data_IF_448768709792
#
_entry.id   IF_448768709792
#
_cell.length_a   1.000
_cell.length_b   1.000
_cell.length_c   1.000
_cell.angle_alpha   90.00
_cell.angle_beta   90.00
_cell.angle_gamma   90.00
#
_symmetry.space_group_name_H-M   'P 1'
#
loop_
_entity.id
_entity.type
_entity.pdbx_description
1 polymer ?
#
# COMPACT_ATOMS: atom_id res chain seq x y z
N UNK A 1 -32.35 -13.54 -3.23
CA UNK A 1 -31.14 -12.79 -3.61
C UNK A 1 -30.04 -13.33 -2.43
N UNK A 2 -28.97 -13.54 -2.75
CA UNK A 2 -28.06 -13.96 -1.57
C UNK A 2 -27.29 -12.31 -1.75
N UNK A 3 -26.38 -12.09 -0.27
CA UNK A 3 -25.94 -10.73 -0.33
C UNK A 3 -24.43 -11.02 -1.46
N UNK A 4 -24.22 -12.03 -1.85
CA UNK A 4 -23.43 -12.21 -3.01
C UNK A 4 -24.15 -11.72 -4.19
N UNK A 5 -24.97 -12.04 -4.47
CA UNK A 5 -25.40 -11.93 -5.58
C UNK A 5 -25.86 -10.00 -5.73
N UNK A 6 -26.33 -9.63 -4.51
CA UNK A 6 -26.33 -8.06 -4.85
C UNK A 6 -25.01 -7.39 -4.82
N UNK A 7 -23.63 -8.03 -4.20
CA UNK A 7 -22.42 -7.46 -4.40
C UNK A 7 -22.09 -7.27 -5.66
N UNK A 8 -22.38 -8.58 -6.62
CA UNK A 8 -22.48 -8.73 -7.94
C UNK A 8 -22.50 -7.70 -8.74
N UNK A 9 -23.93 -7.52 -8.63
CA UNK A 9 -24.92 -6.51 -9.35
C UNK A 9 -24.61 -5.45 -9.50
N UNK A 10 -23.54 -4.88 -7.77
CA UNK A 10 -23.28 -3.59 -7.69
C UNK A 10 -22.27 -2.99 -8.71
N UNK A 11 -21.34 -4.14 -8.18
CA UNK A 11 -19.88 -4.21 -8.67
C UNK A 11 -19.99 -3.97 -10.58
N UNK A 12 -20.84 -4.99 -11.41
CA UNK A 12 -21.19 -4.50 -12.51
C UNK A 12 -21.80 -3.02 -12.99
N UNK A 13 -22.76 -2.52 -12.11
CA UNK A 13 -23.01 -1.45 -12.61
C UNK A 13 -21.89 -0.62 -11.93
N UNK A 14 -21.18 -0.59 -11.14
CA UNK A 14 -20.34 0.53 -10.84
C UNK A 14 -19.28 0.73 -11.77
N UNK A 15 -18.98 -0.90 -12.72
CA UNK A 15 -18.21 -0.63 -13.86
C UNK A 15 -18.67 -0.27 -14.96
N UNK A 16 -19.97 -0.38 -15.30
CA UNK A 16 -20.82 0.78 -16.08
C UNK A 16 -20.32 1.61 -16.03
N UNK A 17 -21.11 2.06 -14.92
CA UNK A 17 -20.55 3.80 -14.38
C UNK A 17 -19.60 4.34 -15.01
N UNK A 18 -18.41 3.64 -14.37
CA UNK A 18 -16.72 3.95 -14.83
C UNK A 18 -16.40 3.91 -16.33
N UNK A 19 -17.58 2.82 -16.91
CA UNK A 19 -16.39 3.23 -18.39
C UNK A 19 -17.41 3.98 -19.37
N UNK A 20 -19.01 4.76 -18.98
CA UNK A 20 -19.60 5.59 -19.47
C UNK A 20 -19.18 7.07 -19.28
N UNK A 21 -18.56 6.98 -18.04
CA UNK A 21 -18.13 8.90 -17.51
C UNK A 21 -17.35 8.76 -16.08
N UNK A 22 -16.14 7.66 -15.74
CA UNK A 22 -15.21 7.55 -15.68
C UNK A 22 -15.36 7.90 -13.84
N UNK A 23 -14.46 8.24 -13.08
CA UNK A 23 -14.45 8.47 -11.60
C UNK A 23 -15.79 9.65 -11.25
N UNK A 24 -15.93 10.54 -11.90
CA UNK A 24 -16.98 11.67 -11.70
C UNK A 24 -18.59 11.19 -11.56
N UNK A 25 -18.79 9.80 -12.55
CA UNK A 25 -20.02 9.31 -12.81
C UNK A 25 -20.30 8.52 -11.27
N UNK A 26 -19.10 7.42 -11.06
CA UNK A 26 -19.03 6.78 -10.47
C UNK A 26 -19.49 7.80 -8.96
N UNK A 27 -18.45 8.41 -8.76
CA UNK A 27 -18.77 8.85 -6.97
C UNK A 27 -20.12 9.86 -7.31
N UNK A 28 -20.38 10.19 -8.08
CA UNK A 28 -22.02 10.95 -8.23
C UNK A 28 -22.80 10.13 -7.65
N UNK A 29 -23.03 8.45 -7.96
CA UNK A 29 -23.77 8.02 -8.00
C UNK A 29 -23.84 7.29 -6.41
N UNK A 30 -22.49 7.00 -6.30
CA UNK A 30 -22.72 6.38 -4.87
C UNK A 30 -22.37 7.59 -3.28
N UNK A 31 -22.15 9.00 -3.68
CA UNK A 31 -23.12 10.40 -3.27
C UNK A 31 -24.69 10.23 -3.06
N UNK A 32 -25.24 9.97 -4.55
CA UNK A 32 -26.53 9.95 -4.55
C UNK A 32 -27.09 9.20 -3.34
N UNK A 33 -26.82 7.90 -2.80
CA UNK A 33 -27.27 6.60 -2.47
C UNK A 33 -27.56 7.40 -1.04
N UNK A 34 -28.99 7.14 -0.64
CA UNK A 34 -29.38 8.02 0.63
C UNK A 34 -28.74 7.08 1.95
N UNK A 35 -28.57 6.21 2.14
CA UNK A 35 -28.42 5.38 3.03
C UNK A 35 -27.07 5.45 3.43
N UNK A 36 -26.18 5.74 4.29
CA UNK A 36 -24.77 5.78 4.55
C UNK A 36 -23.89 4.54 4.63
N UNK A 37 -24.63 3.50 5.33
CA UNK A 37 -24.04 1.87 5.11
C UNK A 37 -23.61 1.65 3.96
N UNK A 38 -24.94 1.77 2.76
CA UNK A 38 -25.12 1.75 1.50
C UNK A 38 -23.89 2.05 0.86
N UNK A 39 -23.93 3.86 1.23
CA UNK A 39 -22.40 4.49 0.57
C UNK A 39 -21.21 3.70 1.02
N UNK A 40 -21.05 3.71 2.23
CA UNK A 40 -19.71 2.84 2.71
C UNK A 40 -19.64 1.61 1.79
N UNK A 41 -20.30 0.65 1.42
CA UNK A 41 -20.69 -0.35 1.44
C UNK A 41 -19.52 -0.07 -0.16
N UNK A 42 -20.54 0.80 -1.27
CA UNK A 42 -20.47 0.92 -2.14
C UNK A 42 -19.03 1.30 -2.78
N UNK A 43 -18.09 2.19 -1.65
CA UNK A 43 -16.70 2.81 -1.91
C UNK A 43 -15.92 1.39 -1.20
N UNK A 44 -16.32 0.81 -0.85
CA UNK A 44 -15.63 -0.52 -0.39
C UNK A 44 -15.33 -1.48 -1.58
N UNK A 45 -16.40 -1.52 -2.42
CA UNK A 45 -16.95 -2.24 -3.69
C UNK A 45 -16.00 -1.65 -5.29
N UNK A 46 -16.09 -0.58 -4.98
CA UNK A 46 -15.61 0.39 -6.15
C UNK A 46 -14.13 0.25 -6.77
N UNK A 47 -13.13 -0.02 -5.64
CA UNK A 47 -11.70 -0.79 -6.28
C UNK A 47 -12.31 -2.08 -6.93
N UNK A 48 -12.81 -2.94 -6.92
CA UNK A 48 -12.65 -4.18 -7.64
C UNK A 48 -13.81 -3.73 -9.02
N UNK A 49 -13.97 -2.95 -9.38
CA UNK A 49 -14.87 -2.33 -10.64
C UNK A 49 -13.46 -1.55 -11.46
N UNK A 50 -12.96 -0.96 -10.91
CA UNK A 50 -12.00 -0.45 -11.31
C UNK A 50 -11.03 -1.38 -12.39
N UNK A 51 -10.45 -1.01 -13.61
CA UNK A 51 -9.85 -1.79 -14.26
C UNK A 51 -8.29 -2.43 -13.47
N UNK A 52 -8.05 -2.86 -14.34
CA UNK A 52 -6.69 -3.72 -13.19
C UNK A 52 -5.69 -2.93 -13.87
N UNK A 53 -4.23 -3.34 -13.12
CA UNK A 53 -3.73 -2.20 -12.87
C UNK A 53 -2.43 -2.00 -14.15
N UNK A 54 -2.48 -3.14 -14.81
CA UNK A 54 -1.71 -2.92 -16.38
C UNK A 54 -2.84 -2.51 -17.00
N UNK A 55 -4.11 -2.06 -17.26
CA UNK A 55 -5.34 -1.88 -18.15
C UNK A 55 -4.56 -0.06 -18.35
N UNK A 56 -4.45 0.26 -19.77
CA UNK A 56 -3.85 1.40 -20.11
C UNK A 56 -5.21 2.16 -19.63
N UNK A 57 -6.30 2.15 -19.40
CA UNK A 57 -7.94 2.67 -19.39
C UNK A 57 -7.78 2.75 -17.73
N UNK A 58 -6.99 2.73 -16.71
CA UNK A 58 -7.01 2.81 -15.67
C UNK A 58 -6.20 4.29 -15.35
N UNK A 59 -6.64 4.93 -14.68
CA UNK A 59 -6.18 6.53 -14.41
C UNK A 59 -5.68 6.54 -12.93
N UNK A 60 -4.77 6.98 -12.50
CA UNK A 60 -4.52 7.24 -11.69
C UNK A 60 -5.08 8.41 -10.44
N UNK A 61 -5.33 9.58 -11.47
CA UNK A 61 -6.42 10.57 -11.12
C UNK A 61 -7.85 10.20 -10.54
N UNK A 62 -8.33 9.27 -11.68
CA UNK A 62 -9.68 8.79 -11.23
C UNK A 62 -9.45 7.66 -9.50
N UNK A 63 -8.37 6.98 -9.81
CA UNK A 63 -8.13 6.22 -8.26
C UNK A 63 -8.17 7.26 -7.09
N UNK A 64 -7.33 8.16 -7.10
CA UNK A 64 -7.40 9.25 -6.62
C UNK A 64 -8.81 9.96 -5.95
N UNK A 65 -9.55 10.32 -7.30
CA UNK A 65 -10.51 10.94 -6.84
C UNK A 65 -11.94 9.96 -5.89
N UNK A 66 -11.74 8.70 -6.39
CA UNK A 66 -12.65 7.88 -6.08
C UNK A 66 -12.59 7.40 -4.17
N UNK A 67 -10.62 7.30 -3.92
CA UNK A 67 -10.09 6.82 -2.89
C UNK A 67 -10.74 7.90 -1.75
N UNK A 68 -10.47 9.40 -2.61
CA UNK A 68 -10.74 10.25 -1.24
C UNK A 68 -11.50 11.05 -0.81
N UNK A 69 -12.87 10.61 -1.87
CA UNK A 69 -14.23 10.69 -1.67
C UNK A 69 -14.81 9.97 -0.82
N UNK A 70 -14.45 8.01 -0.55
CA UNK A 70 -14.45 6.94 0.48
C UNK A 70 -13.61 7.01 1.40
N UNK A 71 -12.17 7.68 1.91
CA UNK A 71 -11.73 8.23 2.74
C UNK A 71 -12.96 9.34 3.37
N UNK A 72 -12.84 10.40 2.95
CA UNK A 72 -14.03 11.69 3.35
C UNK A 72 -15.56 10.99 3.99
N UNK A 73 -16.05 10.21 3.20
CA UNK A 73 -16.94 9.47 3.53
C UNK A 73 -16.81 8.87 5.06
N UNK A 74 -16.23 8.25 5.15
CA UNK A 74 -15.79 7.12 6.43
C UNK A 74 -15.20 7.96 7.34
N UNK A 75 -14.37 9.07 7.24
CA UNK A 75 -14.26 10.30 8.70
C UNK A 75 -15.65 11.34 8.62
N UNK A 76 -16.59 11.35 7.94
CA UNK A 76 -17.56 12.39 8.04
C UNK A 76 -18.60 11.63 8.91
N UNK A 77 -18.83 10.20 8.59
CA UNK A 77 -19.68 9.16 9.09
C UNK A 77 -18.71 8.79 10.55
N UNK A 78 -17.46 8.84 10.91
CA UNK A 78 -17.08 8.62 12.49
C UNK A 78 -17.36 10.04 13.43
N UNK A 79 -17.42 11.06 12.66
CA UNK A 79 -17.94 11.86 13.23
C UNK A 79 -18.96 12.26 13.84
N UNK A 80 -20.08 12.03 13.36
CA UNK A 80 -21.50 11.64 13.28
C UNK A 80 -21.71 10.51 14.13
N UNK A 81 -21.50 9.43 14.12
CA UNK A 81 -21.41 8.60 15.24
C UNK A 81 -20.37 8.88 17.16
N UNK A 82 -19.54 10.00 16.72
CA UNK A 82 -19.04 10.45 17.45
C UNK A 82 -19.84 11.29 18.54
N UNK A 83 -20.68 12.43 17.46
CA UNK A 83 -21.63 12.53 18.02
C UNK A 83 -22.74 12.51 19.01
N UNK A 84 -22.70 11.72 18.55
CA UNK A 84 -24.04 10.80 19.68
C UNK A 84 -23.27 9.76 20.38
N UNK A 85 -22.35 9.75 20.61
CA UNK A 85 -21.09 9.23 21.23
C UNK A 85 -21.57 7.08 21.47
N UNK A 86 -21.37 7.00 19.78
CA UNK A 86 -21.07 6.02 19.20
C UNK A 86 -20.03 5.78 18.82
N UNK A 87 -19.20 5.17 19.98
CA UNK A 87 -17.43 4.72 19.59
C UNK A 87 -17.39 3.73 19.23
N UNK A 88 -18.11 2.34 18.96
CA UNK A 88 -17.60 1.66 18.21
C UNK A 88 -18.10 1.72 16.66
N UNK A 89 -19.16 2.87 16.33
CA UNK A 89 -19.60 3.31 14.81
C UNK A 89 -18.03 3.64 14.55
N UNK A 90 -17.98 4.60 15.17
CA UNK A 90 -17.04 5.52 15.03
C UNK A 90 -15.69 4.69 14.88
N UNK A 91 -15.49 4.01 15.48
CA UNK A 91 -13.98 2.66 15.27
C UNK A 91 -14.18 2.36 13.69
N UNK A 92 -15.41 1.60 13.35
CA UNK A 92 -15.46 1.08 12.68
C UNK A 92 -15.38 1.98 11.10
N UNK A 93 -15.65 3.27 11.13
CA UNK A 93 -15.89 4.34 10.15
C UNK A 93 -14.25 4.68 10.05
N UNK A 94 -13.58 4.79 10.84
CA UNK A 94 -12.52 4.79 10.93
C UNK A 94 -11.56 4.18 10.19
N UNK A 95 -11.68 2.60 10.66
CA UNK A 95 -10.92 1.55 10.02
C UNK A 95 -11.22 1.39 8.44
N UNK A 96 -12.52 1.52 8.14
CA UNK A 96 -12.80 1.62 7.09
C UNK A 96 -12.30 2.94 6.26
N UNK A 97 -11.85 3.84 6.69
CA UNK A 97 -11.18 5.25 5.95
C UNK A 97 -9.62 4.57 5.78
N UNK A 98 -9.19 3.89 6.95
CA UNK A 98 -7.82 3.31 7.09
C UNK A 98 -7.48 2.65 6.00
N UNK A 99 -8.29 1.47 6.06
CA UNK A 99 -8.43 0.55 4.39
C UNK A 99 -8.26 1.14 3.16
N UNK A 100 -9.03 2.27 2.82
CA UNK A 100 -9.63 2.68 1.84
C UNK A 100 -7.68 3.55 1.35
N UNK A 101 -7.26 4.47 2.77
CA UNK A 101 -6.11 5.05 2.67
C UNK A 101 -4.83 4.60 2.35
N UNK A 102 -4.85 2.96 2.92
CA UNK A 102 -3.67 2.17 2.76
C UNK A 102 -3.84 1.66 1.01
N UNK A 103 -5.30 1.57 0.40
CA UNK A 103 -5.41 0.68 -0.70
C UNK A 103 -4.64 2.22 -1.75
N UNK A 104 -5.55 3.25 -1.55
CA UNK A 104 -4.90 4.69 -2.53
C UNK A 104 -3.69 4.47 -2.28
N UNK A 105 -2.19 4.11 -1.22
CA UNK A 105 -1.54 4.78 -0.57
C UNK A 105 -0.27 3.58 -1.71
N UNK A 106 -0.83 2.07 -1.43
CA UNK A 106 -0.51 0.95 -2.16
C UNK A 106 -0.95 0.81 -3.59
N UNK A 107 -2.31 1.68 -4.37
CA UNK A 107 -2.45 1.83 -5.45
C UNK A 107 -1.58 2.67 -6.37
N UNK A 108 -0.63 3.71 -5.99
CA UNK A 108 -0.01 4.53 -6.45
C UNK A 108 1.70 4.64 -6.01
N UNK A 109 2.27 3.54 -5.64
CA UNK A 109 3.24 3.02 -5.56
C UNK A 109 3.85 2.78 -6.97
N UNK A 110 4.74 2.82 -6.75
CA UNK A 110 5.81 2.39 -7.95
C UNK A 110 6.51 1.28 -7.79
N UNK A 111 6.08 0.32 -6.68
CA UNK A 111 6.87 -1.01 -6.56
C UNK A 111 6.45 -2.43 -7.20
N UNK A 112 5.08 -2.17 -7.83
CA UNK A 112 5.02 -3.42 -8.24
C UNK A 112 4.98 -3.92 -9.48
N UNK A 113 5.51 -5.18 -9.48
CA UNK A 113 6.00 -5.83 -10.84
C UNK A 113 5.25 -5.43 -12.07
N UNK A 114 6.11 -5.14 -13.13
CA UNK A 114 5.12 -5.18 -14.45
C UNK A 114 4.47 -3.87 -14.32
N UNK A 115 4.27 -2.87 -13.21
CA UNK A 115 3.23 -1.50 -13.36
C UNK A 115 4.34 -0.73 -14.01
N UNK A 116 3.78 -0.41 -14.82
CA UNK A 116 4.32 0.39 -16.37
C UNK A 116 3.45 2.05 -16.47
N UNK A 117 3.10 2.02 -15.48
CA UNK A 117 2.04 3.02 -15.10
C UNK A 117 2.93 4.26 -14.75
N UNK A 118 2.59 5.33 -15.97
CA UNK A 118 2.87 6.64 -15.60
C UNK A 118 2.48 7.24 -14.51
N UNK A 119 3.75 7.63 -13.54
CA UNK A 119 4.03 8.43 -12.57
C UNK A 119 3.99 9.65 -12.00
N UNK A 120 3.51 10.86 -11.97
CA UNK A 120 3.53 12.45 -12.05
C UNK A 120 3.98 12.48 -10.49
N UNK A 121 4.81 13.14 -9.99
CA UNK A 121 5.18 14.04 -9.02
C UNK A 121 3.83 14.35 -7.84
N UNK A 122 2.71 14.56 -8.33
CA UNK A 122 1.39 14.80 -7.59
C UNK A 122 0.67 13.46 -7.20
N UNK A 123 1.04 12.17 -7.93
CA UNK A 123 0.23 11.01 -7.65
C UNK A 123 1.39 10.31 -6.44
N UNK A 124 3.20 10.69 -6.44
CA UNK A 124 3.04 10.06 -4.94
C UNK A 124 2.65 10.83 -3.91
N UNK A 125 3.23 12.55 -3.84
CA UNK A 125 2.72 13.20 -2.94
C UNK A 125 1.06 12.82 -2.24
N UNK A 126 -0.08 12.58 -3.31
CA UNK A 126 -1.25 11.98 -2.84
C UNK A 126 -1.20 10.22 -2.22
N UNK A 127 -0.26 9.82 -2.50
CA UNK A 127 0.05 8.37 -2.00
C UNK A 127 0.64 8.43 -0.63
N UNK A 128 1.95 9.19 -0.58
CA UNK A 128 2.65 9.95 1.00
C UNK A 128 1.50 10.09 1.74
N UNK A 129 0.49 10.84 1.48
CA UNK A 129 -0.64 11.79 2.65
C UNK A 129 -1.44 10.39 2.53
N UNK A 130 -1.89 9.76 1.78
CA UNK A 130 -2.60 8.63 2.50
C UNK A 130 -2.16 7.68 3.16
N UNK A 131 -0.31 7.00 2.88
CA UNK A 131 0.24 6.81 3.70
C UNK A 131 0.42 7.31 5.20
N UNK A 132 0.93 9.11 5.51
CA UNK A 132 0.82 9.16 6.55
C UNK A 132 -0.97 9.58 7.38
N UNK A 133 -2.03 9.14 6.95
CA UNK A 133 -3.52 9.35 7.17
C UNK A 133 -3.43 8.15 8.31
N UNK A 134 -2.77 6.84 6.94
CA UNK A 134 -2.86 5.61 7.77
C UNK A 134 -2.08 5.20 9.28
N UNK A 135 -1.09 5.80 9.20
CA UNK A 135 0.10 5.92 10.59
C UNK A 135 -0.62 6.09 11.64
N UNK A 136 -1.40 7.43 11.50
CA UNK A 136 -1.94 8.19 12.53
C UNK A 136 -3.54 6.67 12.49
N UNK A 137 -4.35 6.98 12.03
CA UNK A 137 -4.83 5.95 12.27
C UNK A 137 -4.70 4.70 12.95
N UNK A 138 -3.90 4.08 12.35
CA UNK A 138 -3.50 3.01 12.23
C UNK A 138 -2.28 2.55 14.26
N UNK A 139 -2.39 3.81 14.46
CA UNK A 139 -2.06 4.21 15.99
C UNK A 139 -3.05 4.54 16.47
N UNK A 140 -4.06 5.51 16.28
CA UNK A 140 -5.52 5.34 16.78
C UNK A 140 -6.31 3.69 17.56
N UNK A 141 -6.56 3.02 16.32
CA UNK A 141 -7.29 1.97 16.28
C UNK A 141 -6.33 0.92 16.87
N UNK A 142 -5.23 1.35 17.10
CA UNK A 142 -4.32 0.21 18.37
C UNK A 142 -3.94 -1.23 17.23
N UNK A 143 -3.88 -0.97 15.98
CA UNK A 143 -3.70 -2.03 15.06
C UNK A 143 -1.99 -2.55 15.49
N UNK A 144 -2.15 -4.16 15.09
CA UNK A 144 -0.76 -4.74 15.17
C UNK A 144 0.39 -4.10 14.69
N UNK A 145 1.84 -4.29 15.16
CA UNK A 145 2.73 -3.71 14.71
C UNK A 145 3.11 -4.18 13.56
N UNK A 146 2.77 -5.65 12.55
CA UNK A 146 2.88 -5.72 11.34
C UNK A 146 2.09 -4.63 10.40
N UNK A 147 1.12 -4.54 10.97
CA UNK A 147 -0.25 -3.96 10.46
C UNK A 147 0.36 -2.13 10.00
N UNK A 148 1.12 -1.75 11.53
CA UNK A 148 1.89 -0.44 11.26
C UNK A 148 2.44 -0.47 10.30
N UNK A 149 4.02 -1.23 10.40
CA UNK A 149 4.94 -1.54 9.62
C UNK A 149 4.48 -1.52 8.14
N UNK A 150 3.51 -1.82 7.73
CA UNK A 150 3.15 -1.91 5.94
C UNK A 150 2.41 -0.04 5.87
N UNK A 151 2.17 0.52 6.41
CA UNK A 151 2.13 1.90 6.37
C UNK A 151 2.98 2.81 6.47
N UNK A 152 4.21 2.76 7.22
CA UNK A 152 5.47 3.29 7.49
C UNK A 152 6.45 3.09 5.89
N UNK A 153 6.41 1.79 5.57
CA UNK A 153 6.90 1.11 4.56
C UNK A 153 6.02 1.53 3.11
N UNK A 154 4.91 1.97 2.83
CA UNK A 154 4.17 2.61 2.22
C UNK A 154 4.54 4.10 1.77
N UNK A 155 4.58 5.11 3.16
CA UNK A 155 5.05 6.35 3.33
C UNK A 155 6.71 5.99 2.78
N UNK A 156 7.81 5.20 2.82
CA UNK A 156 8.72 5.27 2.41
C UNK A 156 9.23 4.84 1.35
N UNK A 157 8.03 4.08 0.32
CA UNK A 157 8.42 4.40 -0.72
C UNK A 157 7.59 5.30 -1.69
N UNK A 158 6.61 5.94 -1.06
CA UNK A 158 6.52 7.34 -2.01
C UNK A 158 7.51 8.57 -1.73
N UNK A 159 8.31 8.03 -0.69
CA UNK A 159 9.23 9.22 0.05
C UNK A 159 10.51 9.33 -1.12
N UNK A 160 10.95 7.75 -1.06
CA UNK A 160 11.42 7.10 -2.23
C UNK A 160 11.18 7.88 -3.83
N UNK A 161 10.35 7.63 -4.13
CA UNK A 161 9.60 7.96 -5.57
C UNK A 161 9.97 9.74 -5.51
N UNK A 162 9.61 10.06 -4.42
CA UNK A 162 10.24 12.17 -4.59
C UNK A 162 11.53 12.72 -4.11
N UNK A 163 12.28 11.60 -4.16
CA UNK A 163 13.80 12.03 -4.06
C UNK A 163 14.35 12.21 -2.58
N UNK A 164 13.45 11.84 -1.98
CA UNK A 164 13.61 12.30 -0.12
C UNK A 164 14.13 10.84 0.65
N UNK A 165 15.38 10.39 0.02
CA UNK A 165 16.12 9.33 1.08
C UNK A 165 16.09 9.39 1.81
N UNK A 166 16.19 10.26 2.76
CA UNK A 166 16.39 10.28 4.77
C UNK A 166 15.39 9.99 5.00
N UNK A 167 14.34 10.57 4.49
CA UNK A 167 12.42 10.74 5.10
C UNK A 167 12.37 8.57 4.87
N UNK A 168 12.79 8.63 3.27
CA UNK A 168 12.29 7.10 2.78
C UNK A 168 12.73 6.11 3.70
N UNK A 169 14.28 5.97 3.89
CA UNK A 169 15.21 5.57 4.88
C UNK A 169 14.72 5.54 6.42
N UNK A 170 13.88 6.02 6.51
CA UNK A 170 13.44 7.04 8.44
C UNK A 170 11.84 5.61 8.29
N UNK A 171 11.36 5.67 6.87
CA UNK A 171 9.86 5.19 6.98
C UNK A 171 9.89 3.58 6.77
N UNK A 172 11.64 3.14 5.64
CA UNK A 172 11.87 1.55 5.82
C UNK A 172 12.45 0.60 7.32
N UNK A 173 13.44 1.95 8.09
CA UNK A 173 13.49 1.42 9.26
C UNK A 173 12.32 1.53 10.36
N UNK A 174 11.73 2.41 10.48
CA UNK A 174 10.57 2.19 11.41
C UNK A 174 9.43 0.94 10.85
N UNK A 175 9.09 0.64 9.55
CA UNK A 175 8.36 -0.55 8.79
C UNK A 175 9.01 -1.69 9.50
N UNK A 176 10.83 -1.99 8.72
CA UNK A 176 11.32 -3.16 9.67
C UNK A 176 11.32 -3.19 11.10
N UNK A 177 11.52 -2.14 11.46
CA UNK A 177 11.66 -2.53 13.81
C UNK A 177 10.00 -2.56 13.80
N UNK A 178 9.21 -2.24 13.00
CA UNK A 178 7.47 -3.03 13.48
C UNK A 178 7.21 -4.14 13.23
N UNK A 179 7.95 -4.92 11.82
CA UNK A 179 8.06 -6.25 11.64
C UNK A 179 8.78 -7.12 12.44
N UNK A 180 9.94 -6.63 12.88
CA UNK A 180 10.53 -6.97 14.02
C UNK A 180 9.54 -7.36 15.08
N UNK A 181 8.96 -6.60 15.94
CA UNK A 181 8.34 -6.29 16.98
C UNK A 181 7.28 -7.77 17.07
N UNK A 182 6.84 -8.01 15.60
CA UNK A 182 5.83 -8.98 15.74
C UNK A 182 5.74 -10.00 15.48
N UNK A 183 7.13 -10.22 14.87
CA UNK A 183 8.09 -12.14 15.61
C UNK A 183 8.84 -12.04 16.03
N UNK A 184 9.65 -11.63 16.69
CA UNK A 184 10.86 -11.54 17.70
C UNK A 184 9.96 -11.69 18.88
N UNK A 185 10.52 -13.25 19.78
CA UNK A 185 10.62 -12.74 21.12
C UNK A 185 12.50 -12.23 21.31
N UNK A 186 12.12 -11.09 22.44
CA UNK A 186 13.20 -10.11 22.65
C UNK A 186 14.40 -10.90 22.78
N UNK A 187 15.59 -10.36 22.08
CA UNK A 187 16.71 -10.09 21.60
C UNK A 187 17.90 -10.47 20.30
N UNK A 188 17.51 -10.59 19.45
CA UNK A 188 18.14 -11.05 17.87
C UNK A 188 18.26 -10.04 17.50
N UNK A 189 19.49 -9.73 16.30
CA UNK A 189 19.58 -8.80 15.69
C UNK A 189 18.86 -9.03 14.62
N UNK A 190 18.66 -7.86 13.76
CA UNK A 190 17.99 -8.35 12.39
C UNK A 190 18.56 -9.28 11.46
N UNK A 191 19.44 -9.00 11.25
CA UNK A 191 19.79 -10.15 9.81
C UNK A 191 19.79 -11.71 10.90
N UNK A 192 19.42 -11.81 11.87
CA UNK A 192 18.64 -13.17 11.79
C UNK A 192 17.64 -13.69 11.94
N UNK A 193 16.82 -12.70 11.15
CA UNK A 193 15.21 -13.06 10.61
C UNK A 193 15.48 -13.05 9.47
N UNK A 194 16.28 -12.72 8.55
CA UNK A 194 16.38 -12.69 6.85
C UNK A 194 17.17 -13.97 6.63
N UNK A 195 16.23 -15.09 6.29
CA UNK A 195 16.57 -16.38 6.02
C UNK A 195 15.65 -16.96 5.39
N UNK A 196 15.52 -18.06 4.29
CA UNK A 196 14.66 -18.63 4.12
C UNK A 196 13.23 -19.06 4.27
N UNK A 197 11.90 -19.15 3.79
CA UNK A 197 10.78 -19.04 5.45
C UNK A 197 10.74 -18.00 6.31
N UNK A 198 11.65 -17.14 6.67
CA UNK A 198 11.43 -16.09 7.16
C UNK A 198 10.09 -15.42 7.16
N UNK A 199 9.75 -14.30 7.57
CA UNK A 199 8.99 -13.45 7.79
C UNK A 199 8.77 -12.83 6.95
N UNK A 200 7.92 -12.63 5.81
CA UNK A 200 7.90 -11.56 4.85
C UNK A 200 7.86 -9.93 4.46
N UNK A 201 7.32 -9.67 5.40
CA UNK A 201 7.39 -8.11 5.90
C UNK A 201 8.74 -7.88 6.45
N UNK A 202 9.36 -9.14 7.50
CA UNK A 202 10.47 -8.46 7.55
C UNK A 202 11.87 -8.68 6.16
N UNK A 203 11.80 -9.59 5.74
CA UNK A 203 12.34 -9.87 4.34
C UNK A 203 12.46 -8.85 3.59
N UNK A 204 11.33 -8.04 3.11
CA UNK A 204 10.87 -7.29 2.00
C UNK A 204 11.13 -5.93 2.95
N UNK A 205 11.09 -5.43 3.95
CA UNK A 205 11.42 -4.03 4.35
C UNK A 205 12.99 -3.73 4.98
N UNK A 206 13.90 -5.26 5.07
CA UNK A 206 14.97 -5.21 5.21
C UNK A 206 15.53 -4.85 3.11
N UNK A 207 15.45 -5.52 2.34
CA UNK A 207 15.39 -5.15 1.28
C UNK A 207 15.00 -3.52 1.07
N UNK A 208 14.08 -2.90 1.30
CA UNK A 208 14.06 -1.61 0.55
C UNK A 208 14.82 -0.33 2.03
N UNK A 209 14.85 -1.24 3.22
CA UNK A 209 16.32 -0.42 3.51
C UNK A 209 17.51 -0.54 3.09
N UNK A 210 17.99 -1.42 2.71
CA UNK A 210 19.29 -1.62 1.94
C UNK A 210 19.47 -0.81 0.42
N UNK A 211 18.13 -1.07 0.01
CA UNK A 211 18.04 0.38 -1.53
C UNK A 211 18.36 1.75 -0.97
N UNK A 212 17.42 1.90 0.09
CA UNK A 212 17.47 3.55 0.85
C UNK A 212 18.92 3.80 1.49
N UNK A 213 19.65 2.66 2.10
CA UNK A 213 21.42 2.95 2.61
C UNK A 213 22.20 3.38 1.45
N UNK A 214 21.96 2.29 0.28
CA UNK A 214 22.64 1.56 -0.86
C UNK A 214 22.58 3.63 -2.01
N UNK A 215 21.47 4.10 -1.85
CA UNK A 215 21.09 5.24 -2.42
C UNK A 215 22.08 7.04 -1.85
N UNK A 216 21.90 6.47 -0.59
CA UNK A 216 23.18 7.49 0.39
C UNK A 216 24.19 7.11 0.88
N UNK A 217 24.87 6.35 -0.40
CA UNK A 217 26.55 5.92 -0.13
C UNK A 217 26.51 5.08 0.72
N UNK A 218 26.00 3.94 1.54
CA UNK A 218 26.19 3.71 2.21
C UNK A 218 27.11 2.01 1.87
N UNK A 219 27.74 1.44 1.67
CA UNK A 219 28.01 0.32 1.41
C UNK A 219 27.58 -0.96 1.50
N UNK A 220 26.81 -0.91 2.97
CA UNK A 220 26.33 -2.09 3.58
C UNK A 220 25.21 -1.89 2.43
N UNK A 221 24.14 -0.94 2.45
CA UNK A 221 22.86 -0.83 1.52
C UNK A 221 22.92 -2.07 0.05
N UNK A 222 23.32 -2.29 -0.27
CA UNK A 222 23.65 -3.23 -1.44
C UNK A 222 23.80 -4.42 -1.21
N UNK A 223 24.64 -5.04 -0.07
CA UNK A 223 24.63 -6.28 0.84
C UNK A 223 23.11 -6.83 1.14
N UNK A 224 22.92 -5.87 2.29
CA UNK A 224 21.80 -5.84 2.52
C UNK A 224 20.09 -6.08 1.72
N UNK A 225 20.56 -5.11 0.59
CA UNK A 225 19.40 -5.90 -0.68
C UNK A 225 19.47 -7.07 -1.16
N UNK A 226 21.11 -7.41 -1.74
CA UNK A 226 21.09 -8.87 -2.02
C UNK A 226 21.01 -9.99 -1.21
N UNK A 227 21.18 -9.80 0.20
CA UNK A 227 20.64 -10.71 1.10
C UNK A 227 19.11 -11.09 0.99
N UNK A 228 18.14 -9.87 1.18
CA UNK A 228 17.22 -9.82 0.55
C UNK A 228 16.24 -11.04 -0.10
N UNK A 229 17.13 -11.14 -1.17
CA UNK A 229 16.89 -11.56 -2.81
C UNK A 229 16.87 -12.82 -2.50
N UNK A 230 18.18 -13.34 -1.82
CA UNK A 230 18.59 -14.10 -1.70
C UNK A 230 17.75 -15.11 -1.00
N UNK A 231 17.26 -14.51 0.19
CA UNK A 231 16.29 -15.20 1.32
C UNK A 231 15.21 -15.72 0.49
N UNK A 232 14.83 -14.78 -0.21
CA UNK A 232 13.25 -15.12 -1.12
C UNK A 232 13.69 -15.72 -2.24
N UNK A 233 14.37 -15.90 -3.04
CA UNK A 233 15.31 -16.88 -4.00
C UNK A 233 14.93 -18.03 -3.35
N UNK A 234 15.56 -18.15 -2.23
CA UNK A 234 15.34 -19.55 -1.67
C UNK A 234 14.23 -20.31 -0.84
N UNK A 235 13.52 -19.45 -0.70
CA UNK A 235 11.83 -19.54 -0.56
C UNK A 235 11.35 -19.98 -1.25
N UNK A 236 11.68 -19.32 -2.98
CA UNK A 236 10.70 -19.99 -4.45
C UNK A 236 11.05 -21.43 -4.18
N UNK A 237 11.57 -22.27 -3.86
CA UNK A 237 12.16 -23.30 -3.99
C UNK A 237 11.38 -24.72 -3.01
N UNK A 238 10.54 -23.90 -1.91
CA UNK A 238 9.85 -25.12 -1.21
C UNK A 238 8.86 -25.41 -1.67
N UNK A 239 8.58 -26.38 -0.62
CA UNK A 239 7.59 -27.62 -0.91
C UNK A 239 6.00 -26.98 -0.27
N UNK A 240 5.93 -25.64 0.16
CA UNK A 240 4.81 -24.91 0.49
C UNK A 240 4.80 -24.10 -0.60
N UNK A 241 3.34 -24.08 -1.39
CA UNK A 241 3.19 -23.36 -2.41
C UNK A 241 2.35 -22.03 -1.96
N UNK A 242 2.42 -21.80 -0.64
CA UNK A 242 1.42 -20.52 -0.63
C UNK A 242 2.98 -19.48 -0.21
N UNK A 243 3.94 -19.97 0.40
CA UNK A 243 5.04 -19.21 0.98
C UNK A 243 6.06 -19.22 -0.12
N UNK A 244 6.10 -20.18 -1.45
CA UNK A 244 6.65 -20.23 -2.48
C UNK A 244 5.97 -18.82 -3.62
N UNK A 245 4.94 -18.82 -3.66
CA UNK A 245 3.80 -17.88 -4.15
C UNK A 245 4.40 -16.24 -3.71
N UNK A 246 3.98 -15.93 -2.04
CA UNK A 246 4.63 -14.74 -1.72
C UNK A 246 6.20 -14.64 -1.69
N UNK A 247 7.20 -15.76 -1.81
CA UNK A 247 8.60 -15.34 -1.48
C UNK A 247 8.60 -15.20 -3.13
N UNK A 248 8.24 -15.25 -4.22
CA UNK A 248 8.00 -15.01 -5.49
C UNK A 248 7.75 -13.63 -5.67
N UNK A 249 6.26 -13.08 -4.83
CA UNK A 249 5.95 -11.48 -5.32
C UNK A 249 6.80 -10.82 -4.66
N UNK A 250 7.69 -10.99 -3.29
CA UNK A 250 9.17 -10.37 -2.86
C UNK A 250 10.17 -10.38 -3.07
N UNK A 251 10.41 -11.36 -4.07
CA UNK A 251 11.72 -11.00 -5.05
C UNK A 251 11.44 -10.65 -6.22
N UNK A 252 9.83 -10.11 -6.83
CA UNK A 252 10.18 -10.10 -8.45
C UNK A 252 9.68 -8.16 -8.14
N UNK A 253 9.05 -7.86 -6.51
CA UNK A 253 9.22 -6.61 -6.18
C UNK A 253 10.37 -6.21 -5.73
N UNK A 254 11.04 -6.57 -5.04
CA UNK A 254 12.50 -6.12 -4.68
C UNK A 254 13.51 -5.87 -6.22
N UNK A 255 13.73 -6.74 -6.79
CA UNK A 255 13.97 -6.62 -8.63
C UNK A 255 13.56 -5.17 -9.28
N UNK A 256 12.10 -5.38 -9.10
CA UNK A 256 11.52 -4.54 -10.04
C UNK A 256 12.19 -3.15 -9.41
N UNK A 257 11.89 -2.63 -8.05
CA UNK A 257 12.33 -2.09 -7.50
C UNK A 257 13.98 -1.30 -7.69
N UNK A 258 14.97 -2.21 -7.31
CA UNK A 258 15.85 -2.43 -7.74
C UNK A 258 16.60 -1.69 -8.65
N UNK A 259 16.20 -2.45 -9.71
CA UNK A 259 15.78 -2.00 -11.09
C UNK A 259 16.26 -0.71 -11.31
N UNK A 260 14.86 -0.11 -10.80
CA UNK A 260 14.29 1.54 -11.00
C UNK A 260 15.31 1.83 -10.44
N UNK A 261 15.26 2.11 -8.81
CA UNK A 261 16.07 3.21 -8.33
C UNK A 261 18.21 2.79 -8.32
N UNK A 262 18.41 1.42 -8.42
CA UNK A 262 19.86 1.01 -7.98
C UNK A 262 20.31 1.02 -9.68
N UNK A 263 19.74 0.09 -10.41
CA UNK A 263 19.94 -0.03 -11.98
C UNK A 263 20.44 1.59 -11.90
N UNK A 264 19.65 2.69 -12.58
CA UNK A 264 20.13 4.21 -13.17
C UNK A 264 21.93 4.68 -12.75
N UNK A 265 22.71 3.70 -12.17
CA UNK A 265 23.75 4.10 -11.87
C UNK A 265 25.04 4.05 -12.79
N UNK A 266 24.12 4.52 -14.34
CA UNK A 266 25.81 5.26 -15.35
C UNK A 266 24.41 6.44 -16.14
N UNK A 267 24.18 7.38 -15.66
CA UNK A 267 24.01 8.51 -16.80
C UNK A 267 22.38 8.82 -17.37
N UNK A 268 21.51 8.98 -16.04
CA UNK A 268 20.33 9.30 -16.58
C UNK A 268 20.10 10.50 -15.11
N UNK A 269 20.48 11.87 -15.11
CA UNK A 269 20.08 12.85 -14.25
C UNK A 269 18.69 12.55 -14.35
N UNK A 270 18.09 13.26 -13.45
CA UNK A 270 16.04 13.33 -13.41
C UNK A 270 15.76 14.42 -14.50
N UNK A 271 14.76 13.52 -15.06
CA UNK A 271 14.21 14.00 -16.40
C UNK A 271 12.96 15.21 -15.30
N UNK A 272 13.48 16.95 -15.33
CA UNK A 272 12.48 17.65 -14.78
C UNK A 272 11.14 17.60 -15.68
#
# INVERSE_FOLDING_TARGET
>A
MTPKDEDERALDQLSTLFEEGGAGRVVSFIQGTADPEQRRKLHGLVRRALPERSDAKRSLDDVIRIARVGIAEGLRQAELARARSDTDEARECIDFANRLSYNLAADLAECWPGDDSLRERRHFEAGLRAAYDCIVWRQELGKPPDRRGMAYWAAGMHQLSLGNLVEALSGFEAALGLALQAVAAPATKPDGYIRPGGDFGVILYYGYRGIGRHLLGEASGMRQFEHALAAFEETVGSQDEEAAEDAKFGLDQLRWVGLRFMGAGVGAGPQR
#
